data_IF_486699558966
#
_entry.id   IF_486699558966
#
_cell.length_a   1.000
_cell.length_b   1.000
_cell.length_c   1.000
_cell.angle_alpha   90.00
_cell.angle_beta   90.00
_cell.angle_gamma   90.00
#
_symmetry.space_group_name_H-M   'P 1'
#
loop_
_entity.id
_entity.type
_entity.pdbx_description
1 polymer ?
#
# COMPACT_ATOMS: atom_id res chain seq x y z
N UNK A 1 12.21 9.03 -14.93
CA UNK A 1 11.20 8.40 -13.50
C UNK A 1 12.85 8.14 -12.58
N UNK A 2 13.38 8.56 -12.09
CA UNK A 2 14.43 7.72 -11.34
C UNK A 2 14.07 6.54 -10.59
N UNK A 3 14.30 5.38 -10.29
CA UNK A 3 13.87 4.41 -9.27
C UNK A 3 14.57 4.53 -8.19
N UNK A 4 13.96 4.89 -7.28
CA UNK A 4 14.50 4.37 -5.81
C UNK A 4 14.95 2.94 -5.44
N UNK A 5 15.98 2.11 -6.68
CA UNK A 5 16.20 0.56 -6.47
C UNK A 5 16.71 -0.04 -5.24
N UNK A 6 17.40 1.58 -3.83
CA UNK A 6 17.60 1.09 -2.89
C UNK A 6 17.02 1.44 -1.61
N UNK A 7 15.47 1.79 -1.84
CA UNK A 7 14.35 2.40 -1.28
C UNK A 7 13.65 1.22 -0.32
N UNK A 8 13.86 0.87 0.85
CA UNK A 8 13.62 -0.22 2.04
C UNK A 8 12.23 0.20 3.14
N UNK A 9 12.02 1.61 3.10
CA UNK A 9 11.45 1.98 4.29
C UNK A 9 10.85 2.86 3.56
N UNK A 10 9.46 3.29 3.63
CA UNK A 10 8.64 4.64 2.93
C UNK A 10 7.97 4.99 4.47
N UNK A 11 8.11 6.30 4.64
CA UNK A 11 7.42 6.82 5.85
C UNK A 11 7.16 8.25 5.16
N UNK A 12 5.83 8.25 5.21
CA UNK A 12 4.91 9.07 4.78
C UNK A 12 3.74 9.95 5.53
N UNK A 13 3.59 9.25 6.54
CA UNK A 13 2.35 9.16 7.80
C UNK A 13 2.33 10.75 7.97
N UNK A 14 1.35 11.24 8.59
CA UNK A 14 1.02 12.72 8.85
C UNK A 14 1.32 13.52 8.32
N UNK A 15 0.10 13.78 6.53
CA UNK A 15 0.76 14.40 5.50
C UNK A 15 -0.99 14.50 4.95
N UNK A 16 -0.83 15.38 3.85
CA UNK A 16 -1.67 15.32 2.65
C UNK A 16 -2.03 14.60 1.43
N UNK A 17 -1.35 13.60 1.45
CA UNK A 17 -1.75 12.45 0.61
C UNK A 17 -3.42 11.94 0.26
N UNK A 18 -3.41 12.44 -1.16
CA UNK A 18 -4.85 11.91 -1.77
C UNK A 18 -4.91 10.15 -1.91
N UNK A 19 -4.07 9.96 -2.36
CA UNK A 19 -3.77 8.70 -3.28
C UNK A 19 -2.44 7.98 -3.01
N UNK A 20 -1.95 6.55 -2.92
CA UNK A 20 -1.29 5.95 -2.42
C UNK A 20 -0.01 5.86 -3.58
N UNK A 21 1.05 6.38 -3.08
CA UNK A 21 2.32 6.97 -3.82
C UNK A 21 2.49 5.31 -4.62
N UNK A 22 3.13 5.27 -6.31
CA UNK A 22 3.87 4.23 -6.51
C UNK A 22 4.88 3.61 -5.73
N UNK A 23 4.51 2.14 -5.19
CA UNK A 23 5.55 2.03 -4.34
C UNK A 23 6.85 1.21 -4.61
N UNK A 24 8.07 1.25 -5.06
CA UNK A 24 8.76 0.37 -5.65
C UNK A 24 8.81 -1.11 -4.97
N UNK A 25 9.38 -2.00 -5.70
CA UNK A 25 9.42 -3.54 -5.09
C UNK A 25 10.22 -3.91 -4.32
N UNK A 26 10.84 -3.44 -4.15
CA UNK A 26 12.19 -3.63 -2.75
C UNK A 26 11.73 -2.72 -1.17
N UNK A 27 10.52 -2.04 -1.62
CA UNK A 27 10.24 -1.65 -0.57
C UNK A 27 9.55 -2.67 0.33
N UNK A 28 10.26 -2.98 1.59
CA UNK A 28 9.31 -3.72 2.92
C UNK A 28 8.44 -3.30 3.62
N UNK A 29 8.11 -1.90 4.49
CA UNK A 29 7.92 -1.13 5.18
C UNK A 29 7.27 0.44 4.22
N UNK A 30 5.69 0.34 4.52
CA UNK A 30 4.95 1.85 4.10
C UNK A 30 4.09 1.88 5.11
N UNK A 31 4.41 3.02 5.34
CA UNK A 31 3.65 3.91 6.43
C UNK A 31 3.09 5.42 5.78
N UNK A 32 1.44 5.03 6.20
CA UNK A 32 1.14 6.25 5.21
C UNK A 32 -0.34 7.11 5.96
N UNK A 33 -0.12 6.27 7.20
CA UNK A 33 -1.47 6.50 8.30
C UNK A 33 -1.59 8.45 8.44
N UNK A 34 -2.74 8.41 8.62
CA UNK A 34 -3.39 10.10 8.73
C UNK A 34 -2.76 10.99 7.55
N UNK A 35 -3.58 10.66 6.16
CA UNK A 35 -3.16 10.88 5.04
C UNK A 35 -4.92 11.23 4.87
N UNK A 36 -5.32 11.85 3.96
CA UNK A 36 -6.69 11.84 2.88
C UNK A 36 -6.92 11.14 1.91
N UNK A 37 -6.25 9.39 1.90
CA UNK A 37 -6.49 8.25 1.00
C UNK A 37 -7.77 8.11 0.83
N UNK A 38 -8.50 8.60 -0.15
CA UNK A 38 -10.11 7.90 -0.59
C UNK A 38 -10.42 6.74 -0.91
N UNK A 39 -9.11 5.97 -1.93
CA UNK A 39 -9.13 4.82 -2.58
C UNK A 39 -7.90 4.28 -3.25
N UNK A 40 -8.33 3.11 -3.66
CA UNK A 40 -7.33 1.98 -3.75
C UNK A 40 -7.41 1.36 -4.93
N UNK A 41 -6.79 0.87 -5.95
CA UNK A 41 -7.47 0.20 -6.72
C UNK A 41 -6.40 -1.65 -6.66
N UNK A 42 -6.73 -2.13 -7.37
CA UNK A 42 -6.15 -3.50 -7.43
C UNK A 42 -4.74 -3.91 -7.86
N UNK A 43 -4.37 -2.52 -8.09
CA UNK A 43 -2.57 -2.33 -8.84
C UNK A 43 -1.70 -1.68 -7.75
N UNK A 44 -2.51 -1.40 -6.53
CA UNK A 44 -1.87 -0.32 -5.75
C UNK A 44 -0.84 -1.04 -5.16
N UNK A 45 -1.16 -2.27 -4.81
CA UNK A 45 -0.02 -3.17 -4.10
C UNK A 45 0.52 -4.40 -4.92
N UNK A 46 -0.37 -5.08 -5.85
CA UNK A 46 -0.27 -5.90 -6.37
C UNK A 46 0.20 -5.92 -7.74
N UNK A 47 0.52 -6.75 -8.30
CA UNK A 47 0.52 -6.80 -10.22
C UNK A 47 -0.85 -7.10 -10.70
N UNK A 48 -1.90 -6.14 -11.15
CA UNK A 48 -3.27 -6.74 -12.01
C UNK A 48 -3.15 -7.60 -13.48
N UNK A 49 -2.44 -8.00 -13.15
CA UNK A 49 -1.98 -8.21 -14.66
C UNK A 49 -1.42 -9.94 -14.36
N UNK A 50 -1.11 -10.23 -13.15
CA UNK A 50 -0.49 -11.57 -12.75
C UNK A 50 -1.47 -12.02 -11.03
N UNK A 51 -2.49 -13.03 -11.20
CA UNK A 51 -3.25 -13.65 -10.27
C UNK A 51 -2.31 -14.47 -9.59
N UNK A 52 -0.68 -14.83 -10.11
CA UNK A 52 0.00 -15.86 -9.43
C UNK A 52 0.98 -14.31 -8.62
N UNK A 53 1.23 -13.29 -8.68
CA UNK A 53 2.03 -12.47 -8.08
C UNK A 53 1.91 -12.14 -6.77
N UNK A 54 2.72 -12.88 -5.99
CA UNK A 54 2.98 -12.29 -4.48
C UNK A 54 4.10 -11.18 -4.40
N UNK A 55 4.26 -10.45 -3.35
CA UNK A 55 4.96 -9.26 -3.20
C UNK A 55 5.74 -9.69 -1.80
N UNK A 56 6.49 -10.74 -1.94
CA UNK A 56 7.29 -11.28 -0.40
C UNK A 56 8.13 -10.02 0.47
N UNK A 57 8.25 -9.06 -0.53
CA UNK A 57 9.26 -7.94 0.33
C UNK A 57 8.49 -6.87 1.39
N UNK A 58 7.51 -6.77 0.58
CA UNK A 58 6.63 -6.03 1.35
C UNK A 58 5.46 -6.80 2.76
N UNK A 59 6.13 -6.41 3.98
CA UNK A 59 5.86 -7.09 4.97
C UNK A 59 4.96 -6.31 6.36
N UNK A 60 5.54 -4.78 6.09
CA UNK A 60 4.38 -3.90 7.10
C UNK A 60 3.33 -2.65 5.62
N UNK A 61 2.21 -2.39 5.67
CA UNK A 61 1.25 -1.27 5.33
C UNK A 61 0.72 -0.48 6.47
N UNK A 62 0.69 0.67 6.44
CA UNK A 62 -0.23 1.18 7.52
C UNK A 62 -0.82 2.32 6.85
N UNK A 63 -2.11 1.84 6.60
CA UNK A 63 -3.16 2.70 6.48
C UNK A 63 -4.21 3.42 7.20
N UNK A 64 -4.26 3.70 8.32
CA UNK A 64 -4.79 3.81 9.34
C UNK A 64 -5.03 5.66 9.31
N UNK A 65 -6.18 5.78 9.96
CA UNK A 65 -6.48 7.08 10.13
C UNK A 65 -6.58 7.91 8.27
N UNK A 66 -6.68 6.80 7.10
CA UNK A 66 -7.29 7.64 6.40
C UNK A 66 -8.69 7.07 5.98
N UNK A 67 -9.23 8.08 4.99
CA UNK A 67 -10.74 7.88 4.51
C UNK A 67 -11.49 6.77 3.77
N UNK A 68 -10.06 6.01 3.14
CA UNK A 68 -10.58 4.75 2.80
C UNK A 68 -10.75 3.48 3.53
N UNK A 69 -12.37 2.67 3.07
CA UNK A 69 -12.43 1.39 3.76
C UNK A 69 -11.63 0.68 3.08
N UNK A 70 -10.76 -0.23 3.28
CA UNK A 70 -9.99 -1.27 2.77
C UNK A 70 -11.22 -2.32 3.00
N UNK A 71 -12.04 -2.62 3.27
CA UNK A 71 -13.25 -3.75 2.74
C UNK A 71 -13.65 -3.87 1.95
N UNK A 72 -13.26 -2.91 1.06
CA UNK A 72 -14.53 -2.24 -0.25
C UNK A 72 -13.67 -2.91 -1.27
N UNK A 73 -11.99 -3.28 -1.25
CA UNK A 73 -11.15 -3.59 -1.92
C UNK A 73 -9.97 -4.85 -1.49
N UNK A 74 -10.80 -5.89 -1.22
CA UNK A 74 -10.06 -7.67 -0.90
C UNK A 74 -9.16 -7.88 -1.72
N UNK A 75 -8.97 -7.68 -2.69
CA UNK A 75 -8.29 -7.99 -3.92
C UNK A 75 -7.13 -7.23 -4.08
N UNK A 76 -6.76 -5.79 -3.74
CA UNK A 76 -5.90 -5.43 -3.44
C UNK A 76 -4.42 -5.58 -2.61
N UNK A 77 -5.20 -6.62 -1.76
CA UNK A 77 -4.11 -7.25 -0.43
C UNK A 77 -3.65 -8.62 -1.01
N UNK A 78 -4.19 -9.31 -2.02
CA UNK A 78 -4.11 -10.90 -2.10
C UNK A 78 -2.50 -11.42 -1.93
N UNK A 79 -1.90 -10.52 -3.02
CA UNK A 79 -0.67 -10.41 -3.10
C UNK A 79 0.55 -10.21 -1.68
N UNK A 80 0.04 -9.68 -0.87
CA UNK A 80 0.49 -9.60 0.40
C UNK A 80 0.87 -10.80 1.58
N UNK A 81 1.60 -10.99 2.53
CA UNK A 81 1.70 -11.98 3.74
C UNK A 81 0.89 -11.65 4.38
N UNK A 82 0.53 -10.26 4.90
CA UNK A 82 -0.34 -10.03 5.88
C UNK A 82 -1.41 -8.55 5.31
N UNK A 83 -2.64 -8.75 5.92
CA UNK A 83 -3.21 -7.47 6.04
C UNK A 83 -2.53 -5.99 6.11
N UNK A 84 -3.14 -5.07 5.51
CA UNK A 84 -2.46 -3.73 6.06
C UNK A 84 -3.51 -3.06 7.41
N UNK A 85 -2.63 -2.21 8.03
CA UNK A 85 -3.32 -2.19 9.18
C UNK A 85 -4.24 -0.40 8.49
N UNK A 86 -6.12 -0.74 8.57
CA UNK A 86 -5.97 0.29 8.33
C UNK A 86 -7.90 -0.06 8.67
N UNK A 87 -8.74 1.03 8.03
CA UNK A 87 -10.00 0.96 8.35
C UNK A 87 -10.72 -0.25 8.06
N UNK A 88 -11.25 -1.05 8.04
CA UNK A 88 -12.20 -2.24 7.77
C UNK A 88 -13.80 -2.48 8.27
N UNK A 89 -14.14 -1.67 9.16
CA UNK A 89 -15.54 -1.35 9.07
C UNK A 89 -15.75 0.48 9.56
#
# INVERSE_FOLDING_TARGET
MQKLEKLINLFLGDNALEAVPVIPENVRIVHLQNNNITDISFETFCKGNNTYYIRPNLMEVRLDGNPVLLSKYPNSFTCLKSLPVGQYR
#
